data_IF_911100683234
#
_entry.id   IF_911100683234
#
_cell.length_a   1.000
_cell.length_b   1.000
_cell.length_c   1.000
_cell.angle_alpha   90.00
_cell.angle_beta   90.00
_cell.angle_gamma   90.00
#
_symmetry.space_group_name_H-M   'P 1'
#
loop_
_entity.id
_entity.type
_entity.pdbx_description
1 polymer ?
#
# COMPACT_ATOMS: atom_id res chain seq x y z
N UNK A 1 -10.40 15.86 -33.73
CA UNK A 1 -9.88 14.59 -33.19
C UNK A 1 -8.48 14.35 -32.98
N UNK A 2 -8.24 13.86 -34.44
CA UNK A 2 -6.06 13.61 -34.02
C UNK A 2 -5.26 14.80 -33.48
N UNK A 3 -5.84 15.86 -33.50
CA UNK A 3 -4.91 17.12 -33.23
C UNK A 3 -5.13 16.60 -31.05
N UNK A 4 -6.03 16.62 -31.11
CA UNK A 4 -6.44 16.34 -29.49
C UNK A 4 -5.44 15.33 -28.86
N UNK A 5 -5.38 13.92 -29.53
CA UNK A 5 -5.29 12.64 -29.27
C UNK A 5 -3.38 12.87 -29.77
N UNK A 6 -2.75 13.55 -30.45
CA UNK A 6 -1.45 14.17 -30.67
C UNK A 6 -0.94 14.83 -29.36
N UNK A 7 -1.98 15.86 -28.65
CA UNK A 7 -1.53 16.38 -27.68
C UNK A 7 -1.60 16.52 -26.97
N UNK A 8 -2.92 15.16 -25.87
CA UNK A 8 -2.42 13.97 -24.91
C UNK A 8 -1.56 13.39 -25.01
N UNK A 9 -1.19 12.62 -26.23
CA UNK A 9 0.22 11.54 -25.99
C UNK A 9 1.47 12.25 -25.55
N UNK A 10 1.65 14.00 -26.19
CA UNK A 10 2.76 14.84 -26.00
C UNK A 10 2.40 15.03 -24.65
N UNK A 11 1.42 14.95 -24.19
CA UNK A 11 1.44 15.39 -22.50
C UNK A 11 1.70 14.58 -21.39
N UNK A 12 1.04 13.36 -22.25
CA UNK A 12 1.50 12.04 -21.39
C UNK A 12 3.40 11.69 -21.27
N UNK A 13 3.27 12.10 -22.18
CA UNK A 13 4.97 11.55 -22.77
C UNK A 13 5.89 12.14 -21.99
N UNK A 14 5.67 13.52 -21.87
CA UNK A 14 6.39 14.66 -20.58
C UNK A 14 6.35 14.34 -19.90
N UNK A 15 4.91 13.92 -19.34
CA UNK A 15 4.86 13.73 -18.12
C UNK A 15 6.00 12.59 -17.66
N UNK A 16 5.77 11.81 -18.00
CA UNK A 16 6.80 10.45 -18.04
C UNK A 16 7.67 10.39 -17.80
N UNK A 17 8.39 11.34 -18.96
CA UNK A 17 9.88 12.22 -18.98
C UNK A 17 10.22 12.54 -17.69
N UNK A 18 9.61 13.24 -17.19
CA UNK A 18 10.11 14.45 -16.01
C UNK A 18 10.08 13.37 -14.55
N UNK A 19 9.39 12.41 -14.54
CA UNK A 19 9.13 11.18 -13.66
C UNK A 19 10.38 10.41 -13.86
N UNK A 20 10.72 10.05 -14.90
CA UNK A 20 12.05 8.91 -15.04
C UNK A 20 13.61 9.65 -15.12
N UNK A 21 13.28 11.35 -14.97
CA UNK A 21 14.14 12.63 -15.01
C UNK A 21 14.94 12.60 -13.94
N UNK A 22 13.51 12.49 -12.29
CA UNK A 22 13.29 12.89 -11.19
C UNK A 22 14.20 11.57 -10.85
N UNK A 23 14.17 10.65 -11.33
CA UNK A 23 14.67 9.65 -10.56
C UNK A 23 16.25 8.75 -11.23
N UNK A 24 16.75 9.89 -12.10
CA UNK A 24 17.93 9.19 -12.65
C UNK A 24 19.03 9.27 -11.59
N UNK A 25 20.11 8.52 -11.88
CA UNK A 25 21.14 8.17 -10.86
C UNK A 25 20.48 7.57 -9.55
N UNK A 26 19.32 7.15 -9.13
CA UNK A 26 18.63 6.34 -7.63
C UNK A 26 19.43 4.84 -8.40
N UNK A 27 19.45 4.76 -7.23
CA UNK A 27 19.94 2.84 -6.93
C UNK A 27 18.54 1.93 -7.72
N UNK A 28 18.43 0.93 -7.79
CA UNK A 28 16.95 0.10 -8.43
C UNK A 28 15.67 0.38 -7.74
N UNK A 29 15.90 0.30 -6.08
CA UNK A 29 15.61 0.06 -4.79
C UNK A 29 14.59 1.45 -4.79
N UNK A 30 15.63 2.29 -4.80
CA UNK A 30 14.92 3.55 -4.54
C UNK A 30 14.52 3.87 -5.67
N UNK A 31 14.23 3.98 -6.91
CA UNK A 31 13.56 3.94 -8.06
C UNK A 31 12.39 3.23 -7.79
N UNK A 32 12.67 1.98 -7.81
CA UNK A 32 11.00 1.04 -7.34
C UNK A 32 10.08 1.68 -6.35
N UNK A 33 10.94 2.10 -4.85
CA UNK A 33 10.05 3.04 -4.00
C UNK A 33 9.54 4.58 -4.27
N UNK A 34 10.15 4.80 -5.16
CA UNK A 34 10.00 6.28 -5.94
C UNK A 34 8.11 6.18 -7.23
N UNK A 35 8.31 5.14 -7.58
CA UNK A 35 7.40 4.54 -8.79
C UNK A 35 6.27 4.11 -7.60
N UNK A 36 6.37 3.84 -6.63
CA UNK A 36 5.44 3.34 -5.75
C UNK A 36 4.77 4.55 -4.96
N UNK A 37 5.46 5.31 -4.60
CA UNK A 37 4.98 6.74 -3.33
C UNK A 37 4.68 7.34 -4.37
N UNK A 38 4.59 7.93 -5.78
CA UNK A 38 4.41 8.52 -6.45
C UNK A 38 2.80 7.78 -6.82
N UNK A 39 2.36 6.80 -6.82
CA UNK A 39 1.22 5.92 -6.77
C UNK A 39 0.55 6.35 -5.72
N UNK A 40 0.95 6.23 -4.68
CA UNK A 40 0.48 6.66 -3.46
C UNK A 40 0.35 7.72 -2.68
N UNK A 41 0.77 8.68 -3.48
CA UNK A 41 0.90 10.36 -3.29
C UNK A 41 0.01 11.08 -4.22
N UNK A 42 -0.15 10.63 -5.75
CA UNK A 42 -0.51 11.32 -6.14
C UNK A 42 -2.13 10.97 -7.11
N UNK A 43 -2.10 9.59 -6.78
CA UNK A 43 -3.47 8.43 -7.79
C UNK A 43 -4.51 7.96 -6.64
N UNK A 44 -5.36 8.53 -6.95
CA UNK A 44 -6.53 8.08 -6.37
C UNK A 44 -7.50 6.86 -6.51
N UNK A 45 -8.15 6.26 -6.14
CA UNK A 45 -8.83 4.78 -6.26
C UNK A 45 -9.66 5.11 -7.02
N UNK A 46 -10.43 4.72 -8.34
CA UNK A 46 -11.63 5.30 -8.57
C UNK A 46 -12.92 4.43 -8.88
N UNK A 47 -13.39 4.74 -7.98
CA UNK A 47 -14.50 4.15 -7.32
C UNK A 47 -15.92 4.00 -8.48
N UNK A 48 -15.82 5.26 -9.02
CA UNK A 48 -16.75 5.09 -10.71
C UNK A 48 -16.10 3.90 -11.44
N UNK A 49 -14.62 3.62 -11.97
CA UNK A 49 -14.09 2.97 -12.47
C UNK A 49 -14.64 3.41 -14.35
N UNK A 50 -14.25 4.87 -14.65
CA UNK A 50 -14.36 5.18 -15.55
C UNK A 50 -13.13 4.68 -16.43
N UNK A 51 -13.39 4.85 -18.03
CA UNK A 51 -12.97 4.44 -19.02
C UNK A 51 -11.01 4.76 -18.64
N UNK A 52 -11.27 5.80 -18.71
CA UNK A 52 -9.40 6.74 -18.89
C UNK A 52 -8.57 5.67 -17.48
N UNK A 53 -9.30 5.39 -16.82
CA UNK A 53 -9.22 4.71 -15.57
C UNK A 53 -8.68 3.87 -15.06
N UNK A 54 -8.57 2.86 -16.20
CA UNK A 54 -7.78 1.25 -16.65
C UNK A 54 -6.66 1.40 -17.87
N UNK A 55 -6.38 2.97 -18.21
CA UNK A 55 -5.22 3.18 -18.98
C UNK A 55 -4.43 4.51 -17.77
N UNK A 56 -3.03 4.27 -18.67
CA UNK A 56 -1.86 5.17 -17.73
C UNK A 56 -2.17 6.56 -17.78
N UNK A 57 -3.18 6.93 -18.76
CA UNK A 57 -4.02 8.58 -18.89
C UNK A 57 -4.23 8.80 -17.43
N UNK A 58 -5.04 7.61 -16.85
CA UNK A 58 -6.04 8.05 -15.64
C UNK A 58 -5.16 8.60 -14.49
N UNK A 59 -4.03 7.37 -13.50
CA UNK A 59 -2.78 7.56 -13.12
C UNK A 59 -1.93 9.05 -13.35
N UNK A 60 -1.72 9.46 -14.43
CA UNK A 60 -0.53 9.82 -14.75
C UNK A 60 -0.86 11.40 -15.25
N UNK A 61 -2.46 11.62 -15.47
CA UNK A 61 -2.83 12.95 -15.94
C UNK A 61 -3.96 13.42 -15.21
N UNK A 62 -4.93 12.29 -14.88
CA UNK A 62 -6.08 12.68 -14.27
C UNK A 62 -6.02 12.49 -12.37
N UNK A 63 -4.87 11.78 -12.33
CA UNK A 63 -4.60 11.33 -10.35
C UNK A 63 -5.38 10.75 -10.01
N UNK A 64 -6.43 9.61 -11.12
CA UNK A 64 -7.41 8.33 -10.39
C UNK A 64 -6.70 7.37 -11.23
N UNK A 65 -7.14 6.34 -10.61
CA UNK A 65 -6.78 5.17 -11.92
C UNK A 65 -7.53 3.86 -10.88
N UNK A 66 -7.93 2.73 -11.50
CA UNK A 66 -8.28 1.39 -10.94
C UNK A 66 -7.04 0.34 -10.81
N UNK A 67 -6.94 -0.92 -10.74
CA UNK A 67 -5.82 -1.37 -10.52
C UNK A 67 -4.85 -1.77 -11.31
N UNK A 68 -5.94 -2.01 -12.84
CA UNK A 68 -5.21 -1.99 -13.59
C UNK A 68 -4.49 -0.46 -14.71
N UNK A 69 -5.02 0.36 -14.21
CA UNK A 69 -4.31 1.04 -14.75
C UNK A 69 -3.46 2.01 -13.88
N UNK A 70 -3.46 1.39 -12.72
CA UNK A 70 -2.16 1.85 -11.52
C UNK A 70 -0.75 0.86 -12.12
N UNK A 71 -1.08 -0.75 -12.29
CA UNK A 71 -0.02 -1.65 -12.61
C UNK A 71 0.13 -1.44 -14.03
N UNK A 72 -0.72 -0.85 -15.06
CA UNK A 72 -0.17 -0.16 -16.15
C UNK A 72 1.30 1.17 -16.33
N UNK A 73 0.57 1.52 -14.97
CA UNK A 73 1.66 2.95 -14.37
C UNK A 73 2.79 2.80 -14.02
N UNK A 74 2.68 1.85 -13.03
CA UNK A 74 3.71 1.12 -12.26
C UNK A 74 5.07 0.76 -13.64
N UNK A 75 4.17 -0.25 -14.31
CA UNK A 75 5.13 -1.30 -15.39
C UNK A 75 5.79 0.07 -16.16
N UNK A 76 5.32 0.79 -17.04
CA UNK A 76 5.36 1.97 -18.06
C UNK A 76 6.76 2.72 -17.01
N UNK A 77 6.70 3.67 -16.12
CA UNK A 77 7.94 3.99 -14.91
C UNK A 77 8.96 3.16 -14.98
N UNK A 78 8.64 1.97 -13.86
CA UNK A 78 9.66 0.80 -13.83
C UNK A 78 10.46 0.32 -15.09
N UNK A 79 9.84 0.19 -16.56
CA UNK A 79 10.50 0.23 -18.15
C UNK A 79 11.00 1.25 -18.29
N UNK A 80 11.04 2.72 -18.19
CA UNK A 80 11.50 3.47 -18.58
C UNK A 80 12.67 4.19 -17.67
N UNK A 81 12.70 3.34 -16.13
CA UNK A 81 14.04 3.82 -15.27
C UNK A 81 14.75 2.36 -15.46
N UNK A 82 14.51 1.78 -16.27
CA UNK A 82 15.30 0.45 -16.51
C UNK A 82 15.08 -0.71 -15.36
N UNK A 83 14.39 -0.23 -14.79
CA UNK A 83 13.70 -1.87 -14.02
C UNK A 83 12.99 -3.00 -14.72
N UNK A 84 13.30 -4.10 -14.95
CA UNK A 84 12.50 -5.54 -15.44
C UNK A 84 11.03 -5.18 -14.44
N UNK A 85 9.68 -5.04 -15.00
CA UNK A 85 8.82 -5.20 -14.24
C UNK A 85 7.69 -5.81 -15.06
N UNK A 86 6.96 -6.84 -14.56
CA UNK A 86 5.61 -7.30 -15.13
C UNK A 86 4.29 -6.93 -14.24
N UNK A 87 3.32 -7.16 -15.23
CA UNK A 87 1.71 -7.28 -14.37
C UNK A 87 1.38 -8.71 -14.36
N UNK A 88 1.07 -8.83 -12.81
CA UNK A 88 0.53 -10.40 -12.76
C UNK A 88 -1.04 -9.62 -12.62
N UNK A 89 -1.80 -11.27 -12.91
CA UNK A 89 -3.26 -11.03 -12.91
C UNK A 89 -3.54 -11.98 -12.22
N UNK A 90 -4.72 -11.71 -11.18
CA UNK A 90 -5.78 -12.40 -10.61
C UNK A 90 -7.12 -12.97 -11.27
N UNK A 91 -7.88 -13.98 -11.38
CA UNK A 91 -9.26 -14.36 -11.43
C UNK A 91 -10.26 -13.84 -9.82
N UNK A 92 -11.31 -13.80 -9.95
CA UNK A 92 -12.40 -13.92 -9.51
C UNK A 92 -12.16 -15.23 -9.09
N UNK A 93 -12.21 -15.92 -7.64
CA UNK A 93 -13.10 -16.67 -6.68
C UNK A 93 -13.56 -16.57 -5.17
N UNK A 94 -14.92 -16.41 -5.98
CA UNK A 94 -15.75 -15.93 -4.79
C UNK A 94 -16.04 -17.13 -3.76
N UNK A 95 -15.71 -18.26 -3.78
CA UNK A 95 -15.68 -19.10 -2.74
C UNK A 95 -14.78 -19.30 -1.71
N UNK A 96 -13.76 -18.40 -2.35
CA UNK A 96 -12.58 -17.89 -1.54
C UNK A 96 -12.91 -16.48 -0.55
N UNK A 97 -14.06 -15.96 -0.92
CA UNK A 97 -13.93 -14.61 -0.74
C UNK A 97 -13.72 -13.40 -1.77
N UNK A 98 -12.37 -13.85 -2.68
CA UNK A 98 -12.36 -12.98 -4.02
C UNK A 98 -13.25 -12.60 -4.85
N UNK A 99 -14.08 -11.65 -4.97
CA UNK A 99 -15.22 -11.25 -5.58
C UNK A 99 -14.55 -10.53 -7.66
N UNK A 100 -13.24 -10.17 -7.13
CA UNK A 100 -12.78 -9.06 -8.15
C UNK A 100 -11.76 -9.61 -8.83
N UNK A 101 -11.28 -9.80 -10.19
CA UNK A 101 -9.97 -10.00 -10.78
C UNK A 101 -9.41 -8.43 -10.48
N UNK A 102 -8.30 -8.53 -10.41
CA UNK A 102 -6.86 -7.92 -9.18
C UNK A 102 -5.98 -7.68 -10.86
N UNK A 103 -5.11 -6.81 -11.02
CA UNK A 103 -3.87 -6.43 -11.44
C UNK A 103 -2.89 -5.82 -10.54
N UNK A 104 -1.64 -6.34 -10.35
CA UNK A 104 -0.73 -6.01 -9.53
C UNK A 104 0.76 -6.25 -10.38
N UNK A 105 2.06 -5.61 -9.65
CA UNK A 105 3.21 -5.84 -10.52
C UNK A 105 4.14 -7.04 -9.51
N UNK A 106 5.16 -7.08 -10.68
CA UNK A 106 6.37 -7.97 -10.27
C UNK A 106 7.55 -7.08 -10.48
N UNK A 107 8.51 -6.91 -9.58
CA UNK A 107 9.79 -5.59 -10.15
C UNK A 107 10.81 -6.58 -10.16
N UNK A 108 11.74 -6.71 -10.71
CA UNK A 108 13.14 -7.65 -10.44
C UNK A 108 14.21 -6.81 -10.09
N UNK A 109 14.73 -6.79 -8.97
CA UNK A 109 15.67 -6.23 -8.62
C UNK A 109 17.14 -6.95 -8.09
N UNK A 110 18.02 -6.42 -8.68
CA UNK A 110 19.17 -7.39 -9.27
C UNK A 110 18.72 -8.86 -10.38
N UNK A 111 18.94 -10.12 -9.48
CA UNK A 111 18.05 -11.46 -10.38
C UNK A 111 17.43 -12.20 -9.14
N UNK A 112 16.29 -11.41 -8.30
CA UNK A 112 15.36 -11.65 -7.71
C UNK A 112 14.33 -10.74 -8.06
N UNK A 113 12.90 -11.68 -8.36
CA UNK A 113 11.45 -11.17 -8.36
C UNK A 113 11.08 -10.65 -6.66
N UNK A 114 9.86 -9.99 -6.78
CA UNK A 114 9.23 -9.67 -5.84
C UNK A 114 7.87 -8.74 -6.34
N UNK A 115 7.06 -9.26 -5.58
CA UNK A 115 5.35 -8.92 -5.82
C UNK A 115 5.59 -7.17 -4.95
N UNK A 116 4.82 -6.27 -5.93
CA UNK A 116 4.35 -4.72 -5.74
C UNK A 116 3.34 -4.61 -5.97
N UNK A 117 2.29 -4.42 -4.83
CA UNK A 117 0.67 -4.03 -5.43
C UNK A 117 0.69 -2.48 -4.25
N UNK A 118 1.05 -1.92 -5.33
CA UNK A 118 1.09 0.04 -5.35
C UNK A 118 -0.99 -0.21 -4.67
N UNK A 119 -1.82 -0.90 -5.59
CA UNK A 119 -3.22 -0.57 -5.39
C UNK A 119 -3.90 -0.63 -4.03
N UNK A 120 -3.21 -2.01 -3.23
CA UNK A 120 -3.75 -1.76 -1.92
C UNK A 120 -2.80 -1.22 -1.09
N UNK A 121 -1.55 -0.93 -1.18
CA UNK A 121 -0.40 -0.02 -0.60
C UNK A 121 -1.53 0.94 -0.33
N UNK A 122 -1.57 2.02 -1.79
CA UNK A 122 -2.39 3.47 -1.81
C UNK A 122 -3.75 3.10 -1.18
N UNK A 123 -5.12 2.24 -0.97
CA UNK A 123 -6.46 1.70 -0.59
C UNK A 123 -6.28 2.03 1.27
N UNK A 124 -5.06 1.36 1.55
CA UNK A 124 -4.47 1.65 3.38
C UNK A 124 -4.13 2.82 3.47
N UNK A 125 -3.43 3.70 3.12
CA UNK A 125 -3.13 5.11 3.33
C UNK A 125 -4.27 5.94 3.47
N UNK A 126 -5.17 5.78 4.23
CA UNK A 126 -6.09 6.77 4.61
C UNK A 126 -5.92 8.18 5.23
N UNK A 127 -5.03 8.17 6.09
CA UNK A 127 -4.68 9.59 6.67
C UNK A 127 -3.16 9.79 6.09
N UNK A 128 -2.77 10.23 4.91
CA UNK A 128 -1.82 11.02 3.89
C UNK A 128 -0.31 9.92 4.76
N UNK A 129 -0.53 8.70 5.44
CA UNK A 129 0.52 8.03 5.47
C UNK A 129 1.02 7.22 4.56
N UNK A 130 1.95 6.62 3.95
CA UNK A 130 1.90 5.88 2.99
C UNK A 130 2.35 4.54 3.59
N UNK A 131 1.62 3.17 2.83
CA UNK A 131 1.75 2.12 3.25
C UNK A 131 2.63 1.63 2.30
N UNK A 132 3.16 0.15 3.10
CA UNK A 132 4.15 -0.75 1.95
C UNK A 132 3.53 -2.17 2.62
N UNK A 133 2.11 -2.36 2.57
CA UNK A 133 1.94 -3.89 3.34
C UNK A 133 2.05 -4.86 2.43
N UNK A 134 2.54 -4.52 0.59
CA UNK A 134 2.36 -4.72 -0.26
C UNK A 134 3.85 -4.58 -1.27
N UNK A 135 4.90 -4.18 -0.38
CA UNK A 135 6.01 -3.99 -0.92
C UNK A 135 7.06 -4.78 -0.75
N UNK A 136 7.54 -5.34 -2.19
CA UNK A 136 8.43 -6.45 -2.06
C UNK A 136 8.01 -7.50 -1.41
N UNK A 137 7.24 -8.26 -1.64
CA UNK A 137 6.47 -9.79 -0.98
C UNK A 137 7.16 -11.08 -1.91
N UNK A 138 7.15 -11.78 -1.26
CA UNK A 138 7.68 -13.01 -1.63
C UNK A 138 5.92 -13.68 -1.94
N UNK A 139 6.06 -14.86 -2.55
CA UNK A 139 4.91 -15.56 -3.15
C UNK A 139 4.19 -15.59 -1.95
N UNK A 140 4.75 -16.71 -0.88
CA UNK A 140 3.87 -17.18 0.52
C UNK A 140 3.12 -16.22 1.03
N UNK A 141 3.51 -14.68 0.85
CA UNK A 141 2.91 -13.61 1.49
C UNK A 141 1.77 -12.96 0.72
N UNK A 142 2.10 -12.55 -0.86
CA UNK A 142 1.28 -12.22 -1.71
C UNK A 142 -0.09 -13.19 -1.96
N UNK A 143 0.22 -14.61 -1.85
CA UNK A 143 -1.40 -15.45 -2.49
C UNK A 143 -1.87 -15.82 -1.08
N UNK A 144 -1.53 -15.00 0.00
CA UNK A 144 -2.46 -15.13 0.82
C UNK A 144 -4.08 -14.03 0.90
N UNK A 145 -4.12 -13.64 -0.49
CA UNK A 145 -4.91 -13.21 -0.84
C UNK A 145 -5.21 -12.65 -2.10
N UNK A 146 -3.88 -12.67 -3.02
CA UNK A 146 -3.84 -12.74 -4.55
C UNK A 146 -3.47 -13.76 -5.47
N UNK A 147 -4.67 -14.43 -5.16
CA UNK A 147 -4.80 -16.13 -5.93
C UNK A 147 -6.31 -15.98 -6.12
N UNK A 148 -6.80 -16.74 -7.79
CA UNK A 148 -5.96 -17.47 -8.26
C UNK A 148 -5.20 -16.84 -9.46
N UNK A 149 -3.81 -17.06 -10.03
CA UNK A 149 -3.58 -16.46 -11.39
C UNK A 149 -4.18 -16.54 -12.55
N UNK A 150 -4.18 -16.38 -13.23
CA UNK A 150 -4.71 -15.58 -14.65
C UNK A 150 -3.18 -16.98 -15.58
N UNK A 151 -2.19 -16.88 -15.21
CA UNK A 151 -1.01 -16.60 -16.09
C UNK A 151 -0.13 -16.96 -15.20
N UNK A 152 1.06 -18.31 -15.29
CA UNK A 152 2.20 -18.01 -14.23
C UNK A 152 2.99 -16.82 -14.57
N UNK A 153 3.61 -16.51 -13.29
CA UNK A 153 4.47 -15.61 -13.35
C UNK A 153 5.76 -16.29 -12.75
N UNK A 154 7.31 -15.41 -12.73
CA UNK A 154 7.97 -16.04 -12.07
C UNK A 154 8.13 -16.01 -10.98
N UNK A 155 8.59 -16.81 -9.98
CA UNK A 155 8.61 -16.89 -8.70
C UNK A 155 9.19 -16.10 -7.84
N UNK A 156 8.84 -15.70 -6.43
CA UNK A 156 9.09 -14.60 -5.68
C UNK A 156 10.18 -15.67 -4.61
N UNK A 157 10.99 -16.02 -4.48
CA UNK A 157 11.07 -16.85 -3.10
C UNK A 157 11.46 -15.95 -1.87
N UNK A 158 12.27 -14.92 -2.04
CA UNK A 158 12.83 -14.07 -0.86
C UNK A 158 12.13 -13.33 -0.34
N UNK A 159 11.76 -13.26 0.65
CA UNK A 159 10.97 -12.25 1.72
C UNK A 159 11.90 -11.64 2.44
N UNK A 160 13.11 -11.36 2.47
CA UNK A 160 14.23 -10.55 3.06
C UNK A 160 13.60 -8.80 2.86
N UNK A 161 13.26 -8.76 1.22
CA UNK A 161 13.46 -6.89 0.84
C UNK A 161 11.47 -6.59 1.29
N UNK A 162 10.97 -7.40 1.83
CA UNK A 162 9.85 -6.82 2.62
C UNK A 162 9.83 -5.82 3.52
N UNK A 163 9.37 -4.62 3.34
CA UNK A 163 9.97 -3.18 3.51
C UNK A 163 9.56 -3.57 4.65
N UNK A 164 8.89 -3.92 6.16
CA UNK A 164 8.47 -3.87 7.40
C UNK A 164 9.76 -4.63 7.79
N UNK A 165 10.48 -5.52 7.19
CA UNK A 165 11.78 -6.85 7.32
C UNK A 165 12.97 -5.51 7.10
N UNK A 166 12.86 -5.86 6.36
CA UNK A 166 14.74 -4.45 5.35
C UNK A 166 14.24 -3.31 6.32
N UNK A 167 13.33 -2.46 7.00
CA UNK A 167 13.22 -1.56 8.18
C UNK A 167 13.26 -1.47 9.68
N UNK A 168 13.62 -2.96 10.00
CA UNK A 168 13.39 -3.44 11.00
C UNK A 168 11.93 -2.70 12.34
N UNK A 169 11.33 -2.79 11.10
CA UNK A 169 9.90 -2.60 11.63
C UNK A 169 8.90 -3.92 11.79
N UNK A 170 9.53 -5.35 11.42
CA UNK A 170 8.87 -6.40 11.74
C UNK A 170 9.00 -7.16 13.05
N UNK A 171 8.16 -6.67 13.93
CA UNK A 171 8.06 -7.19 15.37
C UNK A 171 7.89 -8.93 15.60
N UNK A 172 8.54 -8.74 17.12
CA UNK A 172 8.30 -10.57 17.70
C UNK A 172 7.79 -10.27 18.94
N UNK A 173 7.67 -9.14 19.42
CA UNK A 173 7.85 -9.39 20.91
C UNK A 173 6.69 -7.76 21.78
N UNK A 174 6.00 -7.80 22.37
CA UNK A 174 5.43 -7.09 22.64
C UNK A 174 5.81 -5.63 23.31
N UNK A 175 6.94 -6.06 24.00
CA UNK A 175 7.95 -5.17 24.88
C UNK A 175 8.13 -4.22 23.96
N UNK A 176 8.95 -4.80 22.27
CA UNK A 176 9.20 -3.78 21.59
C UNK A 176 8.13 -3.05 20.94
N UNK A 177 6.94 -3.37 20.72
CA UNK A 177 5.77 -2.37 20.34
C UNK A 177 5.77 -1.40 21.31
N UNK A 178 5.56 -1.99 22.39
CA UNK A 178 5.31 -0.79 23.72
C UNK A 178 6.61 -0.18 23.44
N UNK A 179 8.12 0.33 23.73
CA UNK A 179 8.96 0.61 23.38
C UNK A 179 8.76 1.85 22.51
N UNK A 180 9.09 1.10 21.21
CA UNK A 180 8.76 1.75 20.10
C UNK A 180 7.73 2.96 19.86
N UNK A 181 6.63 2.51 20.30
CA UNK A 181 4.99 3.15 20.29
C UNK A 181 5.55 4.79 21.43
N UNK A 182 6.14 4.50 22.39
CA UNK A 182 6.71 5.63 23.24
C UNK A 182 7.67 6.16 22.69
N UNK A 183 8.27 5.77 21.68
CA UNK A 183 9.16 6.44 20.94
C UNK A 183 8.34 7.33 20.18
N UNK A 184 7.29 6.94 19.10
CA UNK A 184 7.02 7.70 18.81
C UNK A 184 5.86 8.79 19.05
N UNK A 185 4.98 8.85 20.28
CA UNK A 185 4.65 9.26 21.30
C UNK A 185 5.61 10.78 21.49
N UNK A 186 6.73 10.21 22.07
CA UNK A 186 7.59 11.58 22.66
C UNK A 186 8.00 12.31 21.23
N UNK A 187 8.08 11.32 20.17
CA UNK A 187 8.44 12.34 18.68
C UNK A 187 7.25 13.55 18.07
N UNK A 188 6.12 12.99 19.22
CA UNK A 188 4.35 13.40 18.47
C UNK A 188 4.56 13.16 16.80
N UNK A 189 4.51 12.01 16.76
CA UNK A 189 4.31 11.61 14.95
C UNK A 189 2.82 11.17 15.45
N UNK A 190 2.18 11.36 13.81
CA UNK A 190 1.00 10.80 14.07
C UNK A 190 0.64 9.38 14.25
N UNK A 191 1.02 8.21 13.14
CA UNK A 191 1.58 7.32 13.56
C UNK A 191 2.12 6.43 13.68
N UNK A 192 2.17 5.28 13.74
CA UNK A 192 3.21 3.74 13.21
C UNK A 192 2.65 2.58 12.73
N UNK A 193 3.47 2.43 12.15
CA UNK A 193 3.27 1.05 11.44
C UNK A 193 4.23 0.15 11.23
N UNK A 194 3.60 -1.37 11.55
CA UNK A 194 4.48 -2.41 11.93
C UNK A 194 4.17 -3.86 11.39
N UNK A 195 5.04 -4.65 11.14
CA UNK A 195 4.64 -5.87 10.93
C UNK A 195 4.71 -6.96 12.09
N UNK A 196 3.66 -7.36 12.66
CA UNK A 196 3.70 -8.19 13.09
C UNK A 196 4.20 -9.65 13.07
N UNK A 197 5.30 -10.27 13.75
CA UNK A 197 5.91 -11.73 13.22
C UNK A 197 5.68 -12.76 14.88
N UNK A 198 5.62 -11.80 15.65
CA UNK A 198 5.46 -12.66 17.21
C UNK A 198 4.36 -14.00 17.19
N UNK A 199 4.23 -14.50 16.37
CA UNK A 199 2.97 -15.56 16.12
C UNK A 199 1.84 -15.24 15.26
N UNK A 200 1.06 -16.12 14.85
CA UNK A 200 -0.39 -15.85 14.45
C UNK A 200 -1.41 -14.36 15.29
N UNK A 201 -1.62 -13.26 14.76
CA UNK A 201 -2.41 -12.00 15.18
C UNK A 201 -3.24 -12.81 16.08
N UNK A 202 -3.76 -13.63 16.66
CA UNK A 202 -5.23 -13.88 17.33
C UNK A 202 -5.63 -12.72 18.09
N UNK A 203 -6.86 -12.60 18.53
CA UNK A 203 -7.82 -11.93 19.12
C UNK A 203 -6.95 -11.69 20.48
N UNK A 204 -6.52 -12.21 21.05
CA UNK A 204 -5.36 -12.06 22.66
C UNK A 204 -4.16 -11.03 22.69
N UNK A 205 -3.78 -11.52 20.86
CA UNK A 205 -2.72 -10.76 20.44
C UNK A 205 -2.80 -9.32 20.62
N UNK A 206 -4.14 -8.99 19.96
CA UNK A 206 -4.48 -7.86 19.60
C UNK A 206 -5.30 -6.99 20.38
N UNK A 207 -5.68 -7.69 21.63
CA UNK A 207 -5.77 -6.97 22.64
C UNK A 207 -5.00 -6.75 23.55
N UNK A 208 -3.79 -7.51 23.70
CA UNK A 208 -2.69 -7.06 24.17
C UNK A 208 -2.11 -5.82 23.77
N UNK A 209 -1.91 -5.89 22.29
CA UNK A 209 -1.41 -4.79 21.58
C UNK A 209 -1.87 -3.67 21.20
N UNK A 210 -3.43 -3.38 21.72
CA UNK A 210 -4.40 -2.25 21.68
C UNK A 210 -4.33 -2.03 22.88
N UNK A 211 -3.71 -2.45 24.43
CA UNK A 211 -3.51 -2.00 25.65
C UNK A 211 -2.74 -1.20 26.00
N UNK A 212 -1.58 -1.77 25.41
CA UNK A 212 -0.18 -1.27 25.58
C UNK A 212 -0.32 0.04 25.11
N UNK A 213 -1.01 -0.10 23.61
CA UNK A 213 -0.90 1.57 22.98
C UNK A 213 -1.92 2.16 23.04
N UNK A 214 -3.11 1.98 23.62
CA UNK A 214 -4.17 2.77 24.86
C UNK A 214 -3.40 3.37 26.20
N UNK A 215 -2.94 2.77 26.76
CA UNK A 215 -2.15 3.19 27.48
C UNK A 215 -1.22 4.26 27.76
N UNK A 216 -0.56 3.92 26.62
CA UNK A 216 0.77 4.55 26.67
C UNK A 216 0.63 6.14 25.92
N UNK A 217 -0.95 6.11 25.35
CA UNK A 217 -1.25 7.15 24.40
C UNK A 217 -1.97 8.16 25.46
N UNK A 218 -2.52 7.56 26.05
CA UNK A 218 -3.28 8.09 27.53
C UNK A 218 -2.92 8.77 28.55
N UNK A 219 -0.65 8.25 28.71
CA UNK A 219 -0.27 8.91 29.84
C UNK A 219 0.10 10.24 29.32
N UNK A 220 -0.58 10.07 27.40
CA UNK A 220 0.13 11.42 26.70
C UNK A 220 -1.17 12.14 26.17
N UNK A 221 -2.30 12.20 27.03
CA UNK A 221 -3.16 12.60 26.88
C UNK A 221 -3.93 12.92 25.26
N UNK A 222 -3.47 11.46 25.00
CA UNK A 222 -4.14 11.38 23.28
C UNK A 222 -4.65 9.76 22.96
N UNK A 223 -5.56 9.72 22.03
CA UNK A 223 -6.19 8.27 21.71
C UNK A 223 -5.29 7.70 20.94
N UNK A 224 -5.59 6.14 20.74
CA UNK A 224 -4.97 5.63 19.14
C UNK A 224 -5.95 4.99 18.61
N UNK A 225 -6.21 5.01 17.27
CA UNK A 225 -6.99 4.16 16.57
C UNK A 225 -6.35 3.64 16.05
N UNK A 226 -5.96 2.02 15.95
CA UNK A 226 -5.54 0.50 15.26
C UNK A 226 -6.22 0.11 14.20
N UNK A 227 -5.95 0.00 13.33
CA UNK A 227 -5.73 -0.66 11.87
C UNK A 227 -5.18 -1.82 11.27
N UNK A 228 -5.77 -3.11 11.14
CA UNK A 228 -4.98 -3.91 11.21
C UNK A 228 -5.08 -4.68 9.95
N UNK A 229 -4.31 -4.55 8.94
CA UNK A 229 -4.03 -5.50 7.36
C UNK A 229 -3.73 -7.12 8.08
N UNK A 230 -4.72 -8.30 8.37
CA UNK A 230 -4.49 -9.52 8.84
C UNK A 230 -4.19 -10.41 7.82
N UNK A 231 -4.09 -10.18 6.79
CA UNK A 231 -3.54 -10.86 5.57
C UNK A 231 -2.20 -10.50 5.35
N UNK A 232 -1.12 -9.67 5.69
CA UNK A 232 -0.39 -9.37 5.75
C UNK A 232 0.30 -8.69 7.23
N UNK A 233 -0.40 -9.43 8.39
CA UNK A 233 -0.38 -9.11 9.59
C UNK A 233 0.76 -7.90 9.97
N UNK A 234 -0.19 -6.54 9.21
CA UNK A 234 0.76 -5.60 9.40
C UNK A 234 -0.60 -4.33 10.29
N UNK A 235 0.02 -3.61 11.21
CA UNK A 235 -0.81 -2.66 12.31
C UNK A 235 -0.34 -1.43 12.13
N UNK A 236 -1.35 -0.91 11.83
CA UNK A 236 -0.98 0.89 12.11
C UNK A 236 -1.76 1.54 13.70
N UNK A 237 -1.03 2.08 14.51
CA UNK A 237 -1.41 2.59 15.28
C UNK A 237 -1.48 4.50 15.41
N UNK A 238 -2.75 4.77 14.61
CA UNK A 238 -2.42 6.69 14.55
C UNK A 238 -2.78 6.83 15.91
N UNK A 239 -2.29 8.10 16.35
CA UNK A 239 -2.70 8.92 17.34
C UNK A 239 -3.36 10.25 16.91
N UNK A 240 -4.04 10.47 17.78
CA UNK A 240 -5.36 11.48 17.37
C UNK A 240 -5.64 12.13 18.85
N UNK A 241 -6.07 13.48 18.67
CA UNK A 241 -6.84 14.06 20.43
C UNK A 241 -7.93 13.72 20.58
N UNK A 242 -8.68 14.14 21.84
CA UNK A 242 -9.94 13.86 21.88
C UNK A 242 -10.82 14.31 21.28
N UNK A 243 -10.96 15.44 20.75
CA UNK A 243 -11.96 16.19 19.67
C UNK A 243 -11.72 15.52 18.26
N UNK A 244 -10.82 15.06 17.64
CA UNK A 244 -10.82 14.72 16.72
C UNK A 244 -10.62 12.99 16.65
N UNK A 245 -10.70 12.25 17.51
CA UNK A 245 -11.36 10.99 18.01
C UNK A 245 -13.26 10.80 18.00
N UNK A 246 -13.31 12.42 18.63
CA UNK A 246 -15.13 11.96 18.23
C UNK A 246 -15.52 12.21 16.92
N UNK A 247 -15.14 13.41 16.00
CA UNK A 247 -15.04 13.45 14.71
C UNK A 247 -15.31 12.29 14.07
N UNK A 248 -14.17 11.65 13.83
CA UNK A 248 -13.95 10.83 13.83
C UNK A 248 -14.96 9.32 13.42
N UNK A 249 -15.40 8.98 15.08
CA UNK A 249 -16.50 8.17 15.48
C UNK A 249 -17.83 8.75 14.68
N UNK A 250 -17.75 9.80 14.82
CA UNK A 250 -19.26 10.59 13.99
C UNK A 250 -19.54 9.80 12.44
N UNK A 251 -18.19 10.57 12.11
CA UNK A 251 -18.44 10.22 10.37
C UNK A 251 -18.00 8.67 10.45
N UNK A 252 -17.77 7.37 11.17
CA UNK A 252 -17.87 6.26 10.89
C UNK A 252 -19.44 5.82 10.84
N UNK A 253 -19.92 6.41 12.11
CA UNK A 253 -21.19 5.85 12.26
C UNK A 253 -21.98 6.42 11.26
N UNK A 254 -21.81 7.87 10.44
CA UNK A 254 -22.53 7.65 9.44
C UNK A 254 -22.24 7.17 7.89
N UNK A 255 -21.35 6.82 7.79
CA UNK A 255 -20.58 5.88 6.74
C UNK A 255 -21.59 4.77 6.82
N UNK A 256 -21.46 3.92 8.21
CA UNK A 256 -22.10 2.85 8.30
C UNK A 256 -23.98 2.69 8.14
N UNK A 257 -24.38 3.82 8.48
CA UNK A 257 -26.14 3.52 8.52
C UNK A 257 -26.15 3.59 6.99
N UNK A 258 -25.18 4.66 5.74
CA UNK A 258 -25.23 4.53 4.32
C UNK A 258 -25.39 3.22 3.68
N UNK A 259 -24.32 2.34 4.25
CA UNK A 259 -24.37 0.98 3.82
C UNK A 259 -25.34 -0.63 4.04
N UNK A 260 -26.35 0.17 5.20
CA UNK A 260 -27.26 -0.95 5.58
C UNK A 260 -28.52 -1.25 4.67
N UNK A 261 -28.44 -0.94 3.14
CA UNK A 261 -29.56 -1.07 2.43
C UNK A 261 -29.38 -2.27 1.30
#
# INVERSE_FOLDING_TARGET
EKKKIKEMKTALESRISRLVRQAEGMAPEEKEKYVHDFICSNVTYDKLKKQYSHEIIGPLQQGIGVCEGIAKTVKILCDRMGLECLIAISESAPDRGIRYRHAWNLVKLKNTWYHLDATFDNSLGRYGQKRFDYFNLDDRMIFKDHQPLVYKVPACTDGARFYYRENRLSLTKLEDVAGRFKAVLRKKQPYYVFHWRGGYLTREVLEQIAGIASEAAREKGKYVKISVNYSQSVMELAVTDYQSAQEICREEANEGELTGD
#
